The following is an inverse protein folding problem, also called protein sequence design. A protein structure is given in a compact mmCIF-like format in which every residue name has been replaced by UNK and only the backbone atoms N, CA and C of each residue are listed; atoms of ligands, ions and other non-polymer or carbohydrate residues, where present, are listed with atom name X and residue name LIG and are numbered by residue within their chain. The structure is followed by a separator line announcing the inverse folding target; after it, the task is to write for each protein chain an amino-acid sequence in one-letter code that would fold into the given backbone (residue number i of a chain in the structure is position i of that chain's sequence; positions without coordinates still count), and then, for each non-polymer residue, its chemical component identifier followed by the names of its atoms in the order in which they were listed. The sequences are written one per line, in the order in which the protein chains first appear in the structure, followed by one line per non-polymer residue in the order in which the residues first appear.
data_IF_743915840187
#
_entry.id   IF_743915840187
#
_cell.length_a   1.000
_cell.length_b   1.000
_cell.length_c   1.000
_cell.angle_alpha   90.00
_cell.angle_beta   90.00
_cell.angle_gamma   90.00
#
_symmetry.space_group_name_H-M   'P 1'
#
loop_
_entity.id
_entity.type
_entity.pdbx_description
1 polymer ?
#
# COMPACT_ATOMS: atom_id res chain seq x y z
N UNK A 1 2.38 12.70 -12.42
CA UNK A 1 3.73 11.76 -11.82
C UNK A 1 3.01 10.60 -11.44
N UNK A 2 3.85 9.19 -12.39
CA UNK A 2 3.54 8.38 -11.66
C UNK A 2 3.88 7.71 -11.31
N UNK A 3 3.60 6.18 -10.63
CA UNK A 3 4.16 5.69 -9.84
C UNK A 3 5.54 5.03 -9.57
N UNK A 4 5.59 4.48 -11.43
CA UNK A 4 7.45 4.64 -11.44
C UNK A 4 8.37 5.56 -11.22
N UNK A 5 7.70 6.85 -11.73
CA UNK A 5 8.98 7.84 -11.41
C UNK A 5 8.78 7.68 -9.90
N UNK A 6 7.85 7.89 -8.69
CA UNK A 6 7.94 7.82 -7.11
C UNK A 6 8.60 7.07 -6.97
N UNK A 7 8.55 5.55 -7.55
CA UNK A 7 9.32 4.57 -7.09
C UNK A 7 10.96 4.83 -7.79
N UNK A 8 11.06 5.70 -8.49
CA UNK A 8 12.76 5.83 -9.25
C UNK A 8 13.25 6.69 -8.45
N UNK A 9 12.39 7.73 -8.18
CA UNK A 9 12.88 8.77 -6.87
C UNK A 9 12.94 9.31 -5.37
N UNK A 10 11.78 8.10 -5.02
CA UNK A 10 12.44 7.46 -3.62
C UNK A 10 13.53 6.38 -3.62
N UNK A 11 14.08 5.51 -4.64
CA UNK A 11 15.36 4.80 -4.95
C UNK A 11 16.22 5.79 -4.54
N UNK A 12 16.33 6.84 -5.32
CA UNK A 12 17.62 7.86 -5.55
C UNK A 12 17.88 8.39 -4.51
N UNK A 13 16.24 8.58 -3.46
CA UNK A 13 16.78 9.35 -2.18
C UNK A 13 17.11 8.51 -1.10
N UNK A 14 17.00 6.79 -1.06
CA UNK A 14 17.56 6.18 -0.02
C UNK A 14 18.87 6.17 -0.64
N UNK A 15 19.64 6.10 -1.94
CA UNK A 15 20.79 5.83 -2.07
C UNK A 15 21.67 6.96 -1.72
N UNK A 16 21.22 8.34 -2.12
CA UNK A 16 21.93 9.75 -1.57
C UNK A 16 21.77 9.27 -0.04
N UNK A 17 20.41 8.92 0.77
CA UNK A 17 20.66 9.52 2.11
C UNK A 17 21.43 8.38 2.96
N UNK A 18 21.64 7.42 2.17
CA UNK A 18 22.85 5.67 2.52
C UNK A 18 21.42 4.82 3.53
N UNK A 19 20.06 5.10 2.85
CA UNK A 19 19.22 4.65 3.70
C UNK A 19 19.25 3.01 3.64
N UNK A 20 18.57 1.82 3.98
CA UNK A 20 18.39 0.57 3.92
C UNK A 20 18.32 0.35 2.50
N UNK A 21 18.61 -0.30 1.77
CA UNK A 21 18.36 -1.03 0.45
C UNK A 21 18.35 -2.16 0.46
N UNK A 22 18.85 -3.36 1.01
CA UNK A 22 18.78 -4.56 1.23
C UNK A 22 17.63 -5.50 2.13
N UNK A 23 17.20 -4.53 3.37
CA UNK A 23 16.65 -5.24 4.28
C UNK A 23 15.07 -5.50 4.43
N UNK A 24 14.25 -6.07 3.45
CA UNK A 24 13.29 -6.15 3.67
C UNK A 24 12.49 -6.06 4.73
N UNK A 25 12.71 -6.91 5.92
CA UNK A 25 12.08 -6.82 7.13
C UNK A 25 12.11 -5.76 8.19
N UNK A 26 13.39 -5.57 7.76
CA UNK A 26 13.57 -4.08 8.41
C UNK A 26 12.68 -2.93 8.10
N UNK A 27 12.37 -2.59 6.39
CA UNK A 27 11.87 -1.85 6.04
C UNK A 27 10.01 -2.21 6.91
N UNK A 28 9.18 -3.23 6.89
CA UNK A 28 8.21 -3.65 6.98
C UNK A 28 8.20 -3.02 8.14
N UNK A 29 9.09 -3.18 9.54
CA UNK A 29 8.85 -2.62 10.27
C UNK A 29 8.83 -0.97 10.69
N UNK A 30 9.28 -0.32 9.95
CA UNK A 30 9.40 1.23 9.70
C UNK A 30 8.34 1.27 9.05
N UNK A 31 7.50 0.76 7.88
CA UNK A 31 6.15 0.66 7.62
C UNK A 31 5.23 1.44 8.61
N UNK A 32 5.38 -0.33 9.64
CA UNK A 32 4.72 0.33 10.88
C UNK A 32 4.34 1.02 11.64
N UNK A 33 5.16 1.73 11.32
CA UNK A 33 6.00 3.62 12.24
C UNK A 33 4.95 4.22 11.71
N UNK A 34 5.35 4.05 10.15
CA UNK A 34 4.92 5.39 9.37
C UNK A 34 3.35 5.08 9.35
N UNK A 35 2.51 4.18 9.62
CA UNK A 35 1.32 4.42 9.61
C UNK A 35 0.77 4.57 10.99
N UNK A 36 1.30 3.82 11.80
CA UNK A 36 1.02 5.16 13.11
C UNK A 36 1.47 6.72 13.57
N UNK A 37 1.98 7.15 12.82
CA UNK A 37 2.37 8.16 12.66
C UNK A 37 1.32 9.55 12.04
N UNK A 38 0.77 8.42 10.60
CA UNK A 38 -0.18 8.88 10.02
C UNK A 38 -1.51 8.80 11.01
N UNK A 39 -1.68 8.38 11.79
CA UNK A 39 -2.78 7.45 12.60
C UNK A 39 -2.77 8.95 14.16
N UNK A 40 -1.37 9.36 14.26
CA UNK A 40 -1.25 10.32 15.50
C UNK A 40 -1.88 11.51 14.57
N UNK A 41 -1.23 11.79 13.62
CA UNK A 41 -1.07 12.90 12.81
C UNK A 41 -3.06 13.05 12.63
N UNK A 42 -3.81 12.18 12.31
CA UNK A 42 -5.47 12.59 12.25
C UNK A 42 -5.95 12.83 13.53
N UNK A 43 -5.16 11.75 14.43
CA UNK A 43 -6.01 12.52 15.87
C UNK A 43 -5.06 13.92 16.22
N UNK A 44 -4.66 14.40 15.75
CA UNK A 44 -4.09 15.51 16.45
C UNK A 44 -4.63 16.61 15.50
N UNK A 45 -5.59 16.13 14.74
CA UNK A 45 -6.13 17.08 13.96
C UNK A 45 -6.12 17.44 12.84
N UNK A 46 -5.30 16.72 12.33
CA UNK A 46 -4.72 16.21 10.69
C UNK A 46 -4.24 17.25 9.58
N UNK A 47 -3.86 18.12 10.84
CA UNK A 47 -3.25 19.59 9.57
C UNK A 47 -1.84 18.60 8.86
N UNK A 48 -1.13 17.60 9.62
CA UNK A 48 0.22 16.71 8.91
C UNK A 48 -0.12 15.34 8.01
N UNK A 49 -2.03 14.81 8.03
CA UNK A 49 -1.93 13.67 7.59
C UNK A 49 -2.14 13.95 6.39
N UNK A 50 -2.11 14.81 5.44
CA UNK A 50 -1.65 14.23 4.19
C UNK A 50 -0.34 14.20 3.75
N UNK A 51 0.76 14.68 4.23
CA UNK A 51 2.35 14.80 4.35
C UNK A 51 2.20 13.35 5.12
N UNK A 52 1.61 12.93 6.11
CA UNK A 52 2.06 11.15 6.43
C UNK A 52 1.55 10.54 5.18
N UNK A 53 0.80 10.46 5.05
CA UNK A 53 0.23 9.65 3.85
C UNK A 53 1.14 9.88 2.39
N UNK A 54 1.50 10.85 2.11
CA UNK A 54 2.51 10.69 1.16
C UNK A 54 3.75 9.86 1.65
N UNK A 55 4.33 10.50 2.96
CA UNK A 55 5.44 9.55 3.33
C UNK A 55 4.88 8.00 3.59
N UNK A 56 4.05 7.50 3.19
CA UNK A 56 3.69 6.45 3.54
C UNK A 56 3.94 5.43 2.01
N UNK A 57 3.43 6.28 0.98
CA UNK A 57 3.56 5.99 -0.34
C UNK A 57 5.10 6.06 -0.80
N UNK A 58 5.53 6.83 -0.49
CA UNK A 58 7.51 7.15 -0.91
C UNK A 58 7.99 5.99 -0.25
N UNK A 59 7.39 5.42 1.23
CA UNK A 59 8.30 4.29 1.85
C UNK A 59 7.97 3.06 1.20
N UNK A 60 6.78 2.58 0.94
CA UNK A 60 6.31 1.39 -0.19
C UNK A 60 6.42 1.92 -1.29
N UNK A 61 7.28 2.49 -2.56
CA UNK A 61 7.55 2.63 -3.45
C UNK A 61 9.57 2.39 -3.51
N UNK A 62 10.01 3.09 -2.09
CA UNK A 62 11.30 2.18 -2.23
C UNK A 62 11.28 0.93 -1.49
N UNK A 63 10.40 0.08 -0.86
CA UNK A 63 10.44 -0.74 -0.26
C UNK A 63 10.06 -1.67 -1.85
N UNK A 64 9.25 -1.01 -2.57
CA UNK A 64 9.41 -2.10 -3.82
C UNK A 64 10.30 -2.06 -4.59
N UNK A 65 11.33 -1.23 -5.16
CA UNK A 65 12.42 -0.89 -5.54
C UNK A 65 13.29 -1.98 -4.95
N UNK A 66 13.64 -2.21 -3.49
CA UNK A 66 14.45 -3.40 -2.80
C UNK A 66 13.72 -4.48 -3.03
N UNK A 67 12.69 -4.97 -3.61
CA UNK A 67 12.31 -6.13 -3.31
C UNK A 67 12.67 -6.55 -5.12
N UNK A 68 12.50 -5.40 -6.13
CA UNK A 68 12.62 -5.75 -7.16
C UNK A 68 11.50 -5.93 -8.17
N UNK A 69 10.50 -5.23 -7.82
CA UNK A 69 9.20 -5.08 -8.20
C UNK A 69 9.20 -3.71 -8.90
N UNK A 70 7.59 -3.84 -9.65
CA UNK A 70 7.03 -2.59 -10.69
C UNK A 70 5.73 -2.01 -9.64
N UNK A 71 6.24 -1.17 -8.41
CA UNK A 71 5.21 -0.80 -8.04
C UNK A 71 3.97 -0.55 -9.08
N UNK A 72 3.67 0.54 -9.45
CA UNK A 72 3.13 1.10 -10.44
C UNK A 72 2.14 -0.18 -11.38
N UNK A 73 2.66 -1.60 -12.11
CA UNK A 73 2.81 -2.39 -12.45
C UNK A 73 1.74 -3.29 -11.63
N UNK A 74 2.26 -3.31 -9.98
CA UNK A 74 1.45 -4.19 -9.43
C UNK A 74 -0.04 -3.48 -9.03
N UNK A 75 0.09 -2.51 -9.10
CA UNK A 75 -0.90 -1.54 -8.24
C UNK A 75 -1.91 -1.78 -9.43
N UNK A 76 -1.85 -1.73 -10.62
CA UNK A 76 -2.84 -1.60 -11.72
C UNK A 76 -3.09 -3.13 -11.88
N UNK A 77 -2.32 -4.19 -11.76
CA UNK A 77 -2.87 -5.42 -11.71
C UNK A 77 -3.76 -5.82 -10.97
N UNK A 78 -3.19 -5.55 -9.47
CA UNK A 78 -4.75 -5.62 -8.58
C UNK A 78 -5.94 -4.57 -8.71
N UNK A 79 -5.53 -3.72 -9.30
CA UNK A 79 -6.88 -2.72 -9.53
C UNK A 79 -7.93 -3.60 -10.25
N UNK A 80 -7.29 -4.03 -11.71
CA UNK A 80 -8.08 -4.97 -12.50
C UNK A 80 -8.70 -6.09 -11.52
N UNK A 81 -7.93 -6.56 -11.01
CA UNK A 81 -8.60 -8.22 -9.80
C UNK A 81 -9.23 -7.29 -9.06
N UNK A 82 -9.49 -6.31 -8.59
CA UNK A 82 -10.49 -6.03 -7.21
C UNK A 82 -11.38 -5.58 -8.06
N UNK A 83 -11.73 -4.75 -9.66
CA UNK A 83 -12.80 -4.57 -9.82
C UNK A 83 -13.62 -5.84 -10.50
N UNK A 84 -13.00 -6.69 -10.66
CA UNK A 84 -13.38 -8.14 -10.76
C UNK A 84 -13.98 -8.82 -9.16
N UNK A 85 -13.85 -8.11 -8.39
CA UNK A 85 -14.72 -9.20 -7.29
C UNK A 85 -16.04 -8.71 -6.56
N UNK A 86 -16.80 -9.72 -6.24
CA UNK A 86 -17.61 -9.47 -5.56
C UNK A 86 -18.08 -9.68 -4.38
N UNK A 87 -19.41 -8.62 -3.84
CA UNK A 87 -19.42 -9.17 -2.46
C UNK A 87 -20.60 -8.91 -2.25
N UNK A 88 -21.41 -9.68 -0.95
CA UNK A 88 -22.51 -9.97 -0.66
C UNK A 88 -22.55 -9.27 1.02
N UNK A 89 -23.81 -8.95 1.11
CA UNK A 89 -24.07 -8.22 2.23
C UNK A 89 -24.70 -9.26 3.60
N UNK A 90 -24.31 -9.53 4.25
CA UNK A 90 -24.37 -10.71 5.70
C UNK A 90 -25.60 -10.20 6.72
N UNK A 91 -27.16 -10.65 7.21
CA UNK A 91 -27.59 -10.15 7.68
C UNK A 91 -27.47 -8.92 8.63
N UNK A 92 -26.18 -9.32 9.69
CA UNK A 92 -26.11 -9.07 10.55
C UNK A 92 -24.74 -7.34 9.44
N UNK A 93 -25.66 -7.23 8.32
CA UNK A 93 -24.54 -6.34 7.84
C UNK A 93 -22.93 -6.09 7.25
N UNK A 94 -22.63 -7.18 7.46
CA UNK A 94 -21.04 -7.22 6.85
C UNK A 94 -21.18 -7.56 5.59
N UNK A 95 -19.74 -7.10 5.09
CA UNK A 95 -19.44 -7.64 3.37
C UNK A 95 -18.68 -8.15 3.28
N UNK A 96 -18.85 -9.28 2.41
CA UNK A 96 -17.66 -10.44 2.59
C UNK A 96 -17.56 -11.03 0.97
N UNK A 97 -16.74 -11.10 0.54
CA UNK A 97 -16.30 -11.38 -0.76
C UNK A 97 -16.94 -12.72 -0.99
N UNK A 98 -17.17 -12.13 -2.56
CA UNK A 98 -17.97 -13.33 -3.04
C UNK A 98 -17.08 -13.76 -4.41
N UNK A 99 -17.19 -15.23 -4.03
CA UNK A 99 -15.92 -15.42 -6.02
C UNK A 99 -16.27 -14.95 -6.74
N UNK A 100 -15.57 -14.86 -7.82
CA UNK A 100 -15.82 -14.78 -8.98
C UNK A 100 -16.88 -15.43 -9.66
N UNK A 101 -17.54 -15.45 -10.78
CA UNK A 101 -18.30 -16.84 -10.77
C UNK A 101 -19.77 -17.18 -10.31
N UNK A 102 -19.71 -15.95 -9.46
CA UNK A 102 -20.99 -16.27 -8.44
C UNK A 102 -20.98 -17.48 -8.01
N UNK A 103 -20.82 -18.37 -8.66
CA UNK A 103 -21.45 -19.08 -7.81
C UNK A 103 -21.15 -19.21 -7.00
N UNK A 104 -20.92 -17.79 -6.07
CA UNK A 104 -21.17 -18.09 -5.39
C UNK A 104 -19.65 -18.45 -4.26
N UNK A 105 -19.07 -18.68 -4.40
CA UNK A 105 -18.28 -19.50 -3.59
C UNK A 105 -17.95 -18.23 -2.79
N UNK A 106 -17.43 -17.86 -1.81
CA UNK A 106 -17.21 -16.73 -1.15
C UNK A 106 -15.56 -17.03 -1.00
N UNK A 107 -15.20 -15.49 -1.42
CA UNK A 107 -13.21 -16.09 -0.98
C UNK A 107 -12.85 -15.35 -0.07
N UNK A 108 -12.26 -15.80 0.64
CA UNK A 108 -11.80 -15.51 1.46
C UNK A 108 -11.09 -14.57 1.75
N UNK A 109 -10.47 -14.35 0.63
CA UNK A 109 -9.56 -13.39 0.85
C UNK A 109 -9.18 -12.52 0.48
#
# INVERSE_FOLDING_TARGET
MDLRRVQQEAWDNKLAHGFNTTDVPADLKRLHREVDEAGEAWQGGGENFGSELADGVIFLAGLAQTAGLDLGAEVKRKLAVNSERRYERLPDGRLVKAAPGADLDIEAG
#
